data_IF_568897869766
#
_entry.id   IF_568897869766
#
_cell.length_a   1.000
_cell.length_b   1.000
_cell.length_c   1.000
_cell.angle_alpha   90.00
_cell.angle_beta   90.00
_cell.angle_gamma   90.00
#
_symmetry.space_group_name_H-M   'P 1'
#
loop_
_entity.id
_entity.type
_entity.pdbx_description
1 polymer ?
#
# COMPACT_ATOMS: atom_id res chain seq x y z
N UNK A 1 19.18 -51.40 38.69
CA UNK A 1 18.76 -51.00 37.33
C UNK A 1 18.25 -50.38 37.01
N UNK A 2 17.79 -48.81 37.30
CA UNK A 2 16.83 -48.53 37.11
C UNK A 2 16.56 -47.60 35.34
N UNK A 3 15.69 -48.36 34.57
CA UNK A 3 15.68 -48.39 33.35
C UNK A 3 15.43 -46.56 33.23
N UNK A 4 16.12 -45.34 32.23
CA UNK A 4 15.39 -44.18 32.33
C UNK A 4 14.66 -44.31 30.75
N UNK A 5 13.57 -44.56 30.22
CA UNK A 5 13.14 -44.04 29.25
C UNK A 5 13.75 -42.95 28.38
N UNK A 6 13.79 -42.94 27.35
CA UNK A 6 14.66 -41.61 26.44
C UNK A 6 13.35 -40.75 26.23
N UNK A 7 13.42 -39.45 27.19
CA UNK A 7 12.06 -38.82 26.55
C UNK A 7 12.28 -38.34 24.82
N UNK A 8 11.12 -38.40 24.77
CA UNK A 8 10.93 -38.11 23.05
C UNK A 8 10.90 -36.97 22.88
N UNK A 9 12.11 -36.01 22.14
CA UNK A 9 12.07 -34.49 22.26
C UNK A 9 11.28 -34.26 21.08
N UNK A 10 9.88 -33.83 21.36
CA UNK A 10 8.98 -32.97 20.75
C UNK A 10 9.99 -31.87 19.97
N UNK A 11 10.44 -32.39 18.62
CA UNK A 11 10.40 -31.65 17.43
C UNK A 11 8.99 -30.43 17.61
N UNK A 12 9.19 -29.10 18.02
CA UNK A 12 7.96 -28.53 17.79
C UNK A 12 8.66 -27.43 16.84
N UNK A 13 7.34 -27.93 15.58
CA UNK A 13 7.36 -27.20 14.92
C UNK A 13 7.31 -25.48 15.20
N UNK A 14 7.56 -24.53 15.15
CA UNK A 14 6.72 -23.38 15.35
C UNK A 14 5.25 -23.30 14.92
N UNK A 15 3.93 -23.21 15.37
CA UNK A 15 2.91 -22.82 14.78
C UNK A 15 2.64 -21.80 13.79
N UNK A 16 3.48 -21.57 12.57
CA UNK A 16 3.13 -20.81 11.70
C UNK A 16 1.98 -20.84 11.14
N UNK A 17 1.07 -19.76 11.48
CA UNK A 17 -0.03 -19.51 10.38
C UNK A 17 -0.04 -19.96 8.87
N UNK A 18 -0.82 -20.46 8.77
CA UNK A 18 -1.06 -20.62 7.04
C UNK A 18 -0.43 -19.29 6.19
N UNK A 19 -1.22 -18.52 7.09
CA UNK A 19 -0.83 -16.94 6.36
C UNK A 19 0.89 -16.41 6.64
N UNK A 20 0.98 -16.21 7.31
CA UNK A 20 2.79 -16.63 7.95
C UNK A 20 3.57 -17.33 7.07
N UNK A 21 2.92 -18.56 6.64
CA UNK A 21 3.59 -19.67 5.69
C UNK A 21 3.91 -18.56 4.81
N UNK A 22 2.60 -18.05 4.38
CA UNK A 22 2.65 -17.89 2.73
C UNK A 22 3.20 -16.45 2.56
N UNK A 23 3.26 -15.71 3.47
CA UNK A 23 4.36 -14.74 3.55
C UNK A 23 5.88 -14.99 3.35
N UNK A 24 5.88 -15.76 4.34
CA UNK A 24 7.73 -16.46 4.58
C UNK A 24 7.72 -17.25 2.95
N UNK A 25 7.04 -17.62 2.04
CA UNK A 25 7.52 -18.38 0.90
C UNK A 25 7.47 -17.03 -0.39
N UNK A 26 7.10 -15.81 0.02
CA UNK A 26 7.42 -15.09 -0.52
C UNK A 26 8.52 -14.38 -1.11
N UNK A 27 9.15 -13.69 -2.06
CA UNK A 27 10.99 -13.20 -1.91
C UNK A 27 10.52 -11.69 -2.30
N UNK A 28 11.46 -11.06 -1.45
CA UNK A 28 11.52 -9.99 -1.08
C UNK A 28 11.36 -9.45 -2.45
N UNK A 29 10.38 -7.94 -2.66
CA UNK A 29 10.13 -7.31 -3.68
C UNK A 29 10.20 -5.52 -3.90
N UNK A 30 9.81 -5.28 -5.40
CA UNK A 30 9.71 -3.31 -5.14
C UNK A 30 8.23 -2.97 -5.92
N UNK A 31 7.80 -2.33 -4.79
CA UNK A 31 6.65 -1.47 -5.63
C UNK A 31 6.50 -0.21 -6.17
N UNK A 32 6.80 -0.17 -7.75
CA UNK A 32 7.34 0.95 -8.20
C UNK A 32 6.03 1.78 -8.18
N UNK A 33 5.94 3.10 -7.78
CA UNK A 33 5.12 4.17 -8.21
C UNK A 33 4.83 4.18 -9.49
N UNK A 34 3.35 4.59 -9.24
CA UNK A 34 2.65 5.16 -11.19
C UNK A 34 2.57 6.67 -11.41
N UNK A 35 1.27 6.73 -11.07
CA UNK A 35 0.85 8.35 -10.64
C UNK A 35 0.49 8.55 -9.46
N UNK A 36 0.40 9.90 -9.19
CA UNK A 36 -0.73 10.30 -8.66
C UNK A 36 -1.81 10.50 -9.30
N UNK A 37 -3.26 10.09 -8.84
CA UNK A 37 -4.37 10.49 -9.43
C UNK A 37 -5.92 11.07 -8.30
N UNK A 38 -7.33 11.22 -9.32
CA UNK A 38 -7.98 11.26 -8.51
C UNK A 38 -8.37 9.95 -7.94
N UNK A 39 -8.82 9.46 -6.98
CA UNK A 39 -9.97 8.01 -6.94
C UNK A 39 -11.48 8.50 -6.70
N UNK A 40 -12.28 7.57 -6.93
CA UNK A 40 -13.81 7.81 -6.64
C UNK A 40 -13.89 8.60 -5.27
N UNK A 41 -14.90 9.18 -4.97
CA UNK A 41 -14.80 9.88 -3.73
C UNK A 41 -14.16 11.51 -3.66
N UNK A 42 -12.77 11.59 -4.58
CA UNK A 42 -12.11 12.49 -4.48
C UNK A 42 -10.64 12.17 -3.96
N UNK A 43 -10.78 10.82 -3.24
CA UNK A 43 -9.98 10.52 -2.76
C UNK A 43 -8.44 10.51 -3.36
N UNK A 44 -7.47 11.49 -3.11
CA UNK A 44 -6.36 11.67 -3.68
C UNK A 44 -5.42 10.38 -3.14
N UNK A 45 -4.46 9.60 -4.46
CA UNK A 45 -3.87 8.20 -4.51
C UNK A 45 -2.62 8.73 -4.87
N UNK A 46 -1.89 7.51 -4.70
CA UNK A 46 -0.63 6.94 -4.72
C UNK A 46 -0.76 5.70 -5.54
N UNK A 47 -0.81 5.60 -6.88
CA UNK A 47 -0.95 4.23 -7.63
C UNK A 47 0.28 3.65 -7.55
N UNK A 48 0.68 2.18 -7.51
CA UNK A 48 1.92 1.39 -7.76
C UNK A 48 1.84 0.76 -8.73
N UNK A 49 2.96 0.91 -10.16
CA UNK A 49 2.35 -0.02 -11.48
C UNK A 49 2.11 -1.67 -11.81
N UNK A 50 1.79 -2.15 -10.20
CA UNK A 50 1.26 -3.50 -10.18
C UNK A 50 1.93 -4.15 -9.13
N UNK A 51 0.95 -5.33 -8.62
CA UNK A 51 1.50 -6.09 -7.58
C UNK A 51 2.52 -6.70 -8.39
N UNK A 52 3.90 -6.86 -7.77
CA UNK A 52 5.18 -7.93 -8.33
C UNK A 52 4.83 -9.27 -8.70
N UNK A 53 5.44 -9.81 -9.28
CA UNK A 53 4.83 -11.23 -9.16
C UNK A 53 5.03 -11.78 -7.71
N UNK A 54 5.97 -12.01 -7.06
CA UNK A 54 5.84 -12.51 -5.84
C UNK A 54 4.51 -11.85 -5.09
N UNK A 55 4.05 -11.01 -4.73
CA UNK A 55 2.60 -10.35 -4.10
C UNK A 55 1.53 -10.84 -5.00
N UNK A 56 1.61 -11.09 -6.14
CA UNK A 56 0.18 -11.47 -6.95
C UNK A 56 0.66 -13.30 -6.90
N UNK A 57 1.11 -13.74 -6.82
CA UNK A 57 1.00 -15.17 -5.79
C UNK A 57 1.07 -15.33 -4.82
N UNK A 58 1.36 -14.25 -3.70
CA UNK A 58 0.83 -14.37 -2.27
C UNK A 58 -0.73 -14.31 -2.23
N UNK A 59 -1.29 -13.53 -2.91
CA UNK A 59 -2.36 -13.10 -3.24
C UNK A 59 -3.19 -13.89 -3.87
N UNK A 60 -2.97 -14.72 -5.06
CA UNK A 60 -3.57 -16.04 -5.19
C UNK A 60 -3.81 -16.88 -4.26
N UNK A 61 -2.38 -17.50 -3.62
CA UNK A 61 -2.24 -18.32 -2.23
C UNK A 61 -3.21 -18.10 -1.36
N UNK A 62 -3.43 -16.83 -0.90
CA UNK A 62 -4.42 -16.29 0.27
C UNK A 62 -5.90 -16.87 -0.40
N UNK A 63 -6.44 -16.02 -0.88
CA UNK A 63 -7.71 -16.48 -2.20
C UNK A 63 -7.74 -17.81 -2.02
N UNK A 64 -6.81 -18.67 -2.41
CA UNK A 64 -7.17 -20.48 -2.74
C UNK A 64 -6.72 -20.87 -1.38
N UNK A 65 -6.25 -20.55 -0.49
CA UNK A 65 -6.08 -21.52 0.74
C UNK A 65 -7.30 -21.13 1.97
N UNK A 66 -7.20 -19.70 2.14
CA UNK A 66 -7.57 -19.49 3.31
C UNK A 66 -9.49 -19.12 2.79
N UNK A 67 -10.10 -19.83 2.08
CA UNK A 67 -11.46 -19.72 2.21
C UNK A 67 -12.43 -19.04 2.85
N UNK A 68 -12.04 -19.19 4.44
CA UNK A 68 -13.11 -18.62 5.07
C UNK A 68 -12.95 -17.00 5.11
N UNK A 69 -11.84 -16.52 4.50
CA UNK A 69 -11.87 -14.83 4.70
C UNK A 69 -13.04 -14.24 3.34
N UNK A 70 -13.47 -12.97 3.80
CA UNK A 70 -14.19 -12.40 2.64
C UNK A 70 -14.02 -12.29 1.43
N UNK A 71 -14.95 -12.47 0.45
CA UNK A 71 -14.37 -11.47 -0.84
C UNK A 71 -13.66 -10.54 -1.04
N UNK A 72 -12.32 -10.02 -1.32
CA UNK A 72 -11.75 -9.19 -1.41
C UNK A 72 -12.21 -7.71 -2.04
N UNK A 73 -12.55 -6.98 -1.20
CA UNK A 73 -12.48 -5.55 -2.06
C UNK A 73 -12.21 -4.88 -3.06
N UNK A 74 -12.92 -4.16 -3.91
CA UNK A 74 -12.20 -3.67 -5.17
C UNK A 74 -11.20 -2.64 -4.80
N UNK A 75 -11.14 -2.29 -3.45
CA UNK A 75 -10.18 -1.37 -2.82
C UNK A 75 -8.53 -2.10 -2.60
N UNK A 76 -8.82 -3.01 -2.58
CA UNK A 76 -7.07 -3.94 -2.29
C UNK A 76 -6.68 -4.86 -3.53
N UNK A 77 -7.69 -4.71 -4.31
CA UNK A 77 -7.50 -5.78 -5.98
C UNK A 77 -6.17 -4.73 -6.85
N UNK A 78 -5.68 -3.92 -6.60
CA UNK A 78 -4.72 -3.40 -6.66
C UNK A 78 -3.90 -2.65 -5.79
N UNK A 79 -2.21 -2.37 -5.87
CA UNK A 79 -1.38 -1.98 -4.90
C UNK A 79 -2.08 -0.15 -4.83
N UNK A 80 -1.99 0.34 -4.31
CA UNK A 80 -2.24 1.76 -3.65
C UNK A 80 -2.13 1.91 -2.38
N UNK A 81 -1.73 3.58 -2.55
CA UNK A 81 -1.78 4.46 -1.00
C UNK A 81 -2.56 5.84 -1.03
N UNK A 82 -3.75 5.74 -0.26
CA UNK A 82 -4.41 6.99 -0.03
C UNK A 82 -3.68 7.84 0.67
N UNK A 83 -3.81 9.29 0.11
CA UNK A 83 -2.45 9.85 0.59
C UNK A 83 -3.89 10.92 1.57
N UNK A 84 -4.85 11.55 1.31
CA UNK A 84 -5.55 12.03 1.84
C UNK A 84 -7.48 12.12 1.05
N UNK A 85 -7.93 12.51 1.85
CA UNK A 85 -9.58 12.41 1.92
C UNK A 85 -9.98 13.50 1.72
N UNK A 86 -10.79 14.32 1.27
CA UNK A 86 -11.92 15.63 1.23
C UNK A 86 -12.34 15.57 2.70
N UNK A 87 -12.49 16.45 3.17
CA UNK A 87 -13.26 16.64 4.46
C UNK A 87 -15.01 16.54 4.10
N UNK A 88 -15.50 16.27 5.17
CA UNK A 88 -16.94 15.82 5.42
C UNK A 88 -18.06 16.41 4.60
N UNK A 89 -17.36 17.77 4.33
CA UNK A 89 -18.51 18.50 3.45
C UNK A 89 -17.77 19.12 1.81
N UNK A 90 -16.55 18.50 1.79
CA UNK A 90 -15.91 18.64 0.91
C UNK A 90 -16.57 17.77 -0.70
N UNK A 91 -16.46 18.50 -1.59
CA UNK A 91 -16.70 18.35 -2.56
C UNK A 91 -15.92 19.14 -3.84
N UNK A 92 -15.49 18.14 -4.97
CA UNK A 92 -15.01 18.76 -6.30
C UNK A 92 -15.98 19.33 -6.92
N UNK A 93 -15.53 20.39 -7.57
CA UNK A 93 -16.40 20.70 -8.65
C UNK A 93 -15.28 20.62 -10.15
N UNK A 94 -16.14 20.69 -11.62
CA UNK A 94 -15.22 19.74 -12.18
C UNK A 94 -14.28 20.89 -12.67
N UNK A 95 -14.01 21.59 -12.20
CA UNK A 95 -12.87 22.73 -12.50
C UNK A 95 -11.94 22.54 -11.61
N UNK A 96 -12.15 22.08 -10.55
CA UNK A 96 -11.30 21.58 -9.45
C UNK A 96 -10.88 20.41 -9.58
N UNK A 97 -11.75 19.38 -10.20
CA UNK A 97 -11.02 17.98 -10.22
C UNK A 97 -10.15 18.00 -11.74
N UNK A 98 -10.47 19.35 -12.80
CA UNK A 98 -9.76 19.71 -13.90
C UNK A 98 -8.09 19.88 -13.21
N UNK A 99 -8.18 21.23 -12.24
CA UNK A 99 -7.14 21.30 -11.70
C UNK A 99 -6.02 20.33 -11.37
N UNK A 100 -6.65 19.92 -10.15
CA UNK A 100 -6.34 18.23 -9.88
C UNK A 100 -5.47 17.18 -10.68
N UNK A 101 -6.58 17.13 -11.92
CA UNK A 101 -6.37 16.01 -12.51
C UNK A 101 -4.39 16.71 -13.42
N UNK A 102 -4.61 18.50 -13.90
CA UNK A 102 -3.25 18.19 -14.23
C UNK A 102 -2.37 18.75 -13.37
N UNK A 103 -2.41 18.55 -11.81
CA UNK A 103 -1.50 18.70 -10.87
C UNK A 103 -0.48 17.27 -10.77
N UNK A 104 -2.24 16.40 -11.48
CA UNK A 104 -1.56 14.76 -10.64
C UNK A 104 -0.71 14.10 -12.10
N UNK A 105 -0.78 14.94 -13.29
CA UNK A 105 0.32 14.73 -14.44
C UNK A 105 1.42 14.82 -14.63
N UNK A 106 1.44 16.55 -14.40
CA UNK A 106 2.26 16.65 -14.21
C UNK A 106 3.77 16.31 -12.99
N UNK A 107 3.12 16.33 -11.70
CA UNK A 107 3.92 15.42 -10.74
C UNK A 107 4.11 14.08 -10.86
N UNK A 108 3.27 12.63 -11.39
CA UNK A 108 3.46 11.81 -12.07
C UNK A 108 4.49 11.49 -12.95
N UNK A 109 4.51 12.80 -13.91
CA UNK A 109 6.08 13.12 -15.01
C UNK A 109 6.94 12.44 -14.06
N UNK A 110 7.25 12.92 -12.49
CA UNK A 110 8.24 13.03 -11.74
C UNK A 110 9.04 11.61 -11.62
N UNK A 111 7.49 10.72 -11.32
CA UNK A 111 7.80 9.34 -10.79
C UNK A 111 8.38 8.08 -11.85
N UNK A 112 8.51 8.93 -12.92
CA UNK A 112 9.18 7.94 -14.10
C UNK A 112 10.58 8.62 -14.43
N UNK A 113 11.21 9.79 -13.54
CA UNK A 113 12.60 9.78 -14.09
C UNK A 113 13.50 9.12 -12.96
N UNK A 114 13.00 8.60 -12.09
CA UNK A 114 14.18 7.31 -10.87
C UNK A 114 12.78 6.34 -11.02
N UNK A 115 12.99 5.89 -11.81
CA UNK A 115 11.92 4.67 -10.77
C UNK A 115 12.37 4.00 -9.72
N UNK A 116 13.46 3.26 -10.02
CA UNK A 116 14.38 2.49 -8.46
C UNK A 116 14.24 3.20 -7.66
N UNK A 117 14.78 4.35 -7.94
CA UNK A 117 15.30 5.65 -6.48
C UNK A 117 13.81 5.45 -5.67
N UNK A 118 12.78 5.82 -6.56
CA UNK A 118 11.42 6.02 -5.83
C UNK A 118 10.51 4.49 -5.77
N UNK A 119 10.84 3.65 -6.05
CA UNK A 119 10.85 2.16 -5.73
C UNK A 119 10.58 1.79 -4.22
N UNK A 120 9.35 1.38 -3.71
CA UNK A 120 9.68 1.17 -2.13
C UNK A 120 9.70 -0.74 -2.07
N UNK A 121 10.89 -0.82 -1.24
CA UNK A 121 11.54 -2.12 -0.93
C UNK A 121 10.52 -2.65 0.09
N UNK A 122 9.45 -3.84 -0.66
CA UNK A 122 8.76 -4.87 0.41
C UNK A 122 9.62 -6.04 0.69
N UNK A 123 9.74 -5.91 2.09
CA UNK A 123 10.52 -7.36 2.63
C UNK A 123 9.94 -8.10 3.69
N UNK A 124 9.00 -6.97 4.37
CA UNK A 124 7.92 -7.36 5.21
C UNK A 124 6.79 -6.58 5.13
N UNK A 125 5.33 -8.17 5.53
CA UNK A 125 4.23 -7.13 5.39
C UNK A 125 3.62 -7.30 7.21
N UNK A 126 2.69 -6.58 7.34
CA UNK A 126 1.90 -6.55 8.94
C UNK A 126 0.17 -6.28 8.71
N UNK A 127 0.07 -7.76 9.74
CA UNK A 127 -0.97 -7.80 10.16
C UNK A 127 -1.57 -6.72 10.86
N UNK A 128 -2.53 -5.75 10.29
CA UNK A 128 -2.64 -4.93 11.41
C UNK A 128 -4.36 -4.63 11.27
N UNK A 129 -4.57 -5.07 12.75
CA UNK A 129 -5.67 -4.59 13.57
C UNK A 129 -5.95 -3.34 14.00
N UNK A 130 -7.18 -2.40 13.24
CA UNK A 130 -7.26 -0.98 13.41
C UNK A 130 -8.42 -0.35 14.04
N UNK A 131 -8.49 0.64 14.33
CA UNK A 131 -9.88 1.25 14.57
C UNK A 131 -10.52 2.48 13.49
N UNK A 132 -9.41 2.35 13.03
CA UNK A 132 -9.93 3.63 11.79
C UNK A 132 -8.94 3.33 10.46
N UNK A 133 -9.71 3.21 9.53
CA UNK A 133 -9.67 2.87 7.94
C UNK A 133 -8.25 3.65 7.35
N UNK A 134 -7.98 4.76 8.00
CA UNK A 134 -6.47 5.44 7.53
C UNK A 134 -5.59 4.97 8.42
N UNK A 135 -5.83 3.91 9.05
CA UNK A 135 -4.50 3.34 9.73
C UNK A 135 -3.66 4.08 11.15
N UNK A 136 -4.09 5.25 11.31
CA UNK A 136 -3.45 6.17 12.19
C UNK A 136 -4.05 5.63 13.12
N UNK A 137 -4.76 4.83 14.19
CA UNK A 137 -4.86 4.48 14.95
C UNK A 137 -5.06 3.29 14.71
N UNK A 138 -3.87 2.23 15.45
CA UNK A 138 -3.49 0.81 15.48
C UNK A 138 -4.04 0.40 16.72
N UNK A 139 -4.71 -1.26 16.41
CA UNK A 139 -4.60 -1.48 18.13
C UNK A 139 -3.92 -2.33 18.01
N UNK A 140 -3.11 -3.36 17.36
CA UNK A 140 -2.17 -4.39 17.69
C UNK A 140 -1.51 -5.12 16.01
N UNK A 141 -0.59 -4.65 15.68
CA UNK A 141 0.07 -5.31 15.07
C UNK A 141 1.02 -6.06 14.93
N UNK A 142 1.05 -7.35 13.89
CA UNK A 142 2.37 -8.58 13.90
C UNK A 142 2.98 -8.35 12.57
N UNK A 143 4.26 -8.23 12.61
CA UNK A 143 5.18 -8.33 11.50
C UNK A 143 5.49 -9.62 11.13
N UNK A 144 5.37 -9.89 9.84
CA UNK A 144 5.97 -10.91 8.93
C UNK A 144 6.41 -10.72 8.03
N UNK A 145 8.20 -11.22 8.05
CA UNK A 145 8.67 -11.03 6.92
C UNK A 145 8.72 -11.87 6.26
N UNK A 146 8.46 -11.21 4.76
CA UNK A 146 8.60 -12.29 3.58
C UNK A 146 10.04 -12.91 3.89
N UNK A 147 10.51 -14.05 2.33
CA UNK A 147 11.28 -14.93 2.81
C UNK A 147 12.79 -14.63 2.75
N UNK A 148 13.24 -14.88 4.26
CA UNK A 148 14.60 -14.43 4.89
C UNK A 148 15.90 -14.85 3.76
N UNK A 149 16.68 -14.10 3.71
CA UNK A 149 17.72 -13.83 3.19
C UNK A 149 17.61 -14.85 1.39
N UNK A 150 16.42 -14.48 0.67
CA UNK A 150 16.28 -14.77 -0.60
C UNK A 150 16.59 -13.59 -1.31
N UNK A 151 17.19 -13.34 -2.47
CA UNK A 151 17.68 -12.32 -3.02
C UNK A 151 16.20 -11.31 -3.34
N UNK A 152 16.38 -10.51 -3.42
CA UNK A 152 15.83 -9.26 -3.88
C UNK A 152 15.47 -9.59 -5.16
N UNK A 153 13.54 -9.64 -5.76
CA UNK A 153 13.17 -9.89 -7.12
C UNK A 153 12.85 -8.32 -7.84
N UNK A 154 13.83 -7.69 -8.34
CA UNK A 154 13.31 -6.94 -9.23
C UNK A 154 12.78 -6.65 -10.22
N UNK A 155 11.60 -7.63 -10.23
CA UNK A 155 10.95 -7.73 -11.75
C UNK A 155 9.71 -6.83 -11.47
N UNK A 156 9.32 -6.57 -12.59
CA UNK A 156 8.09 -5.52 -12.92
C UNK A 156 6.71 -6.34 -12.35
N UNK A 157 5.71 -5.95 -12.23
CA UNK A 157 4.24 -6.64 -12.59
C UNK A 157 3.98 -7.08 -13.77
N UNK A 158 3.32 -8.37 -14.02
CA UNK A 158 3.66 -9.03 -15.06
C UNK A 158 2.44 -8.11 -16.10
N UNK A 159 2.21 -7.81 -17.73
CA UNK A 159 2.42 -7.02 -18.43
C UNK A 159 0.46 -6.82 -18.16
N UNK A 160 -0.29 -7.96 -18.21
CA UNK A 160 -1.53 -8.04 -17.92
C UNK A 160 -1.93 -6.97 -16.47
N UNK A 161 -1.15 -7.59 -15.92
CA UNK A 161 -1.43 -6.51 -14.25
C UNK A 161 -0.77 -4.83 -14.28
N UNK A 162 -0.39 -4.71 -15.20
CA UNK A 162 0.37 -3.59 -15.19
C UNK A 162 -0.80 -2.49 -16.03
N UNK A 163 -1.40 -3.51 -17.30
CA UNK A 163 -2.85 -2.97 -18.18
C UNK A 163 -3.92 -2.28 -17.58
N UNK A 164 -3.87 -3.34 -16.30
CA UNK A 164 -5.21 -3.27 -15.76
C UNK A 164 -5.25 -1.81 -14.62
N UNK A 165 -4.17 -1.77 -14.29
CA UNK A 165 -3.81 -0.56 -13.25
C UNK A 165 -3.81 0.89 -13.99
N UNK A 166 -3.48 0.39 -14.94
CA UNK A 166 -3.43 1.66 -16.16
C UNK A 166 -4.87 2.03 -16.28
N UNK A 167 -5.67 1.07 -16.67
CA UNK A 167 -7.04 0.84 -16.72
C UNK A 167 -7.86 1.34 -15.65
N UNK A 168 -7.60 0.96 -14.29
CA UNK A 168 -8.39 2.15 -13.45
C UNK A 168 -7.82 3.48 -13.41
N UNK A 169 -5.97 4.03 -13.24
CA UNK A 169 -5.85 5.22 -13.18
C UNK A 169 -6.12 5.78 -14.31
N UNK A 170 -6.31 5.05 -15.49
CA UNK A 170 -7.48 6.19 -16.95
C UNK A 170 -8.45 6.11 -16.69
N UNK A 171 -9.27 5.95 -16.13
CA UNK A 171 -10.83 6.25 -15.64
C UNK A 171 -10.75 7.74 -15.42
N UNK A 172 -9.75 8.10 -14.45
CA UNK A 172 -9.78 9.55 -14.09
C UNK A 172 -9.42 10.44 -15.28
N UNK A 173 -9.28 10.21 -16.31
CA UNK A 173 -9.53 11.21 -17.61
C UNK A 173 -10.71 10.78 -18.29
N UNK A 174 -11.63 10.14 -18.17
CA UNK A 174 -12.92 10.21 -18.64
C UNK A 174 -13.54 11.60 -18.50
N UNK A 175 -14.28 11.93 -19.58
CA UNK A 175 -14.83 13.30 -18.87
C UNK A 175 -16.38 13.03 -18.08
N UNK A 176 -16.93 12.30 -17.92
CA UNK A 176 -18.09 11.59 -16.76
C UNK A 176 -17.45 11.38 -15.60
N UNK A 177 -16.49 11.42 -15.24
CA UNK A 177 -15.26 10.50 -14.39
C UNK A 177 -15.54 11.54 -13.02
N UNK A 178 -15.87 13.04 -12.84
CA UNK A 178 -16.14 13.97 -12.11
C UNK A 178 -17.43 13.40 -11.32
N UNK A 179 -18.87 12.80 -11.79
CA UNK A 179 -19.46 12.11 -11.01
C UNK A 179 -19.07 11.11 -10.01
N UNK A 180 -17.94 10.31 -10.50
CA UNK A 180 -17.80 9.71 -9.49
C UNK A 180 -16.37 10.12 -8.38
N UNK A 181 -15.81 11.23 -8.36
CA UNK A 181 -14.97 11.61 -8.01
C UNK A 181 -15.50 12.68 -7.01
N UNK A 182 -16.61 13.84 -7.35
CA UNK A 182 -17.49 14.43 -6.81
C UNK A 182 -18.55 13.92 -5.87
N UNK A 183 -19.01 12.44 -5.93
CA UNK A 183 -19.61 11.59 -5.25
C UNK A 183 -19.61 11.49 -3.99
N UNK A 184 -20.73 11.59 -2.96
CA UNK A 184 -20.57 11.71 -1.42
C UNK A 184 -19.81 10.22 -0.98
N UNK A 185 -19.28 9.90 0.04
CA UNK A 185 -18.74 8.25 0.47
C UNK A 185 -17.21 8.99 1.09
N UNK A 186 -16.12 8.09 0.55
CA UNK A 186 -15.13 8.27 1.26
C UNK A 186 -14.16 9.66 1.91
N UNK A 187 -14.96 10.21 2.64
CA UNK A 187 -14.59 11.47 3.32
C UNK A 187 -13.54 11.22 4.55
N UNK A 188 -13.19 12.42 5.35
CA UNK A 188 -11.94 12.03 6.33
C UNK A 188 -13.50 11.28 7.18
N UNK A 189 -14.23 11.34 7.39
CA UNK A 189 -14.70 10.59 8.40
C UNK A 189 -15.04 9.13 8.43
N UNK A 190 -15.03 8.52 7.06
CA UNK A 190 -15.02 7.45 6.60
C UNK A 190 -13.12 6.66 7.27
N UNK A 191 -12.31 8.07 6.60
CA UNK A 191 -11.28 6.86 7.16
C UNK A 191 -10.44 7.36 8.77
N UNK A 192 -11.04 8.62 9.47
CA UNK A 192 -10.87 8.66 10.56
C UNK A 192 -11.58 8.23 11.83
N UNK A 193 -13.31 7.74 11.63
CA UNK A 193 -13.66 7.79 12.24
C UNK A 193 -13.59 5.96 13.17
N UNK A 194 -14.57 5.44 14.32
CA UNK A 194 -13.81 4.17 14.69
C UNK A 194 -14.76 2.98 13.86
N UNK A 195 -13.54 2.07 13.43
CA UNK A 195 -13.90 1.03 12.23
C UNK A 195 -12.98 0.52 12.44
N UNK A 196 -13.41 -0.88 12.99
CA UNK A 196 -12.48 -1.28 13.46
C UNK A 196 -12.55 -2.84 12.07
N UNK A 197 -11.46 -3.67 11.76
CA UNK A 197 -10.65 -4.22 11.02
C UNK A 197 -9.27 -4.63 10.99
N UNK A 198 -9.38 -6.05 10.09
CA UNK A 198 -7.89 -6.42 10.04
C UNK A 198 -7.42 -6.34 8.66
N UNK A 199 -6.66 -5.96 8.56
CA UNK A 199 -5.58 -6.09 6.61
C UNK A 199 -4.45 -6.27 7.44
N UNK A 200 -4.07 -6.98 6.31
CA UNK A 200 -2.27 -7.50 5.28
C UNK A 200 -2.15 -6.44 4.44
N UNK A 201 -0.91 -5.17 5.19
CA UNK A 201 -0.44 -4.38 4.12
C UNK A 201 1.01 -4.24 4.53
N UNK A 202 1.57 -3.63 3.76
CA UNK A 202 3.00 -2.92 3.51
C UNK A 202 2.95 -1.86 3.97
N UNK A 203 3.88 -1.28 5.16
CA UNK A 203 4.01 0.05 5.46
C UNK A 203 4.77 0.35 5.20
N UNK A 204 4.46 2.20 4.45
CA UNK A 204 5.42 2.64 3.82
C UNK A 204 6.71 2.97 4.21
N UNK A 205 8.12 2.40 4.43
CA UNK A 205 9.25 2.59 5.11
C UNK A 205 10.12 3.93 5.05
N UNK A 206 9.80 4.73 3.76
CA UNK A 206 10.17 5.83 3.64
C UNK A 206 9.62 7.00 4.15
N UNK A 207 8.44 7.13 4.23
CA UNK A 207 7.60 7.91 5.25
C UNK A 207 7.70 8.26 6.54
N UNK A 208 8.31 6.67 7.34
CA UNK A 208 8.71 6.72 8.91
C UNK A 208 9.82 7.48 9.55
N UNK A 209 9.11 8.15 10.58
CA UNK A 209 10.65 8.64 11.42
C UNK A 209 11.60 8.04 12.01
N UNK A 210 12.83 8.07 11.65
CA UNK A 210 14.01 6.86 12.20
C UNK A 210 13.90 5.75 10.66
N UNK A 211 13.14 5.69 9.98
CA UNK A 211 13.25 4.59 9.07
C UNK A 211 12.70 3.10 9.94
N UNK A 212 11.91 2.47 9.01
CA UNK A 212 12.05 0.67 9.46
C UNK A 212 13.74 0.21 9.41
N UNK A 213 13.80 -0.21 10.62
CA UNK A 213 14.70 -1.14 10.57
C UNK A 213 14.51 -2.17 9.74
N UNK A 214 15.34 -3.10 8.36
CA UNK A 214 15.18 -3.57 7.55
C UNK A 214 15.23 -5.14 8.24
N UNK A 215 13.78 -5.85 7.87
CA UNK A 215 13.95 -7.19 8.77
C UNK A 215 14.93 -7.85 8.76
N UNK A 216 15.77 -7.92 7.59
CA UNK A 216 17.03 -8.36 7.11
C UNK A 216 18.11 -7.17 6.13
N UNK A 217 19.49 -7.06 6.57
CA UNK A 217 20.22 -6.20 5.54
C UNK A 217 19.67 -6.26 4.23
N UNK A 218 18.98 -5.07 4.06
CA UNK A 218 18.50 -5.04 2.80
C UNK A 218 18.98 -4.43 1.70
N UNK A 219 19.45 -5.19 0.70
CA UNK A 219 20.37 -4.71 -0.95
C UNK A 219 20.05 -3.20 -1.09
N UNK A 220 20.89 -2.52 -1.18
CA UNK A 220 21.10 -1.06 -1.73
C UNK A 220 20.57 -0.78 -2.65
N UNK A 221 19.81 0.07 -3.12
CA UNK A 221 19.02 0.47 -4.37
C UNK A 221 21.08 0.60 -5.50
N UNK A 222 20.34 0.69 -6.85
CA UNK A 222 21.42 1.08 -7.98
C UNK A 222 22.01 2.43 -7.50
N UNK A 223 21.99 3.16 -6.69
CA UNK A 223 22.22 4.33 -6.39
C UNK A 223 22.95 4.60 -4.94
N UNK A 224 23.11 2.92 -4.69
CA UNK A 224 23.40 2.66 -3.20
C UNK A 224 22.84 3.43 -1.94
N UNK A 225 21.65 3.86 -1.92
CA UNK A 225 20.77 4.63 -1.46
C UNK A 225 19.78 3.38 -0.87
N UNK A 226 19.11 3.87 0.14
CA UNK A 226 17.88 3.22 0.43
C UNK A 226 16.66 3.12 -0.58
N UNK A 227 15.97 2.07 -1.01
CA UNK A 227 14.83 2.36 -1.54
C UNK A 227 14.13 3.49 -1.65
N UNK A 228 13.33 3.93 -1.86
CA UNK A 228 12.10 5.25 -2.56
C UNK A 228 12.69 6.10 -1.20
N UNK A 229 13.69 6.42 -0.86
CA UNK A 229 14.40 7.44 -0.17
C UNK A 229 13.96 8.74 -0.90
N UNK A 230 13.31 9.15 -2.51
CA UNK A 230 13.14 10.21 -2.91
C UNK A 230 11.46 10.41 -2.47
N UNK A 231 10.72 9.38 -2.62
CA UNK A 231 9.47 9.38 -2.62
C UNK A 231 9.19 10.63 -1.75
N UNK A 232 9.08 10.44 -0.33
CA UNK A 232 8.74 11.69 0.78
C UNK A 232 8.83 13.13 0.27
N UNK A 233 9.69 13.25 -0.87
CA UNK A 233 10.06 14.85 -0.98
C UNK A 233 8.79 14.68 -1.98
N UNK A 234 8.73 13.97 -2.80
CA UNK A 234 8.14 14.03 -4.34
C UNK A 234 6.14 13.98 -3.49
N UNK A 235 6.02 13.40 -2.31
CA UNK A 235 4.51 13.34 -2.01
C UNK A 235 3.83 14.72 -1.65
N UNK A 236 5.19 14.97 -0.56
CA UNK A 236 5.22 16.53 0.20
C UNK A 236 4.99 17.62 -1.12
N UNK A 237 5.93 18.03 -2.51
CA UNK A 237 5.55 18.52 -3.24
C UNK A 237 4.70 18.64 -3.82
N UNK A 238 4.00 17.53 -4.13
CA UNK A 238 2.67 17.09 -4.45
C UNK A 238 1.40 18.12 -3.67
N UNK A 239 1.98 17.51 -2.20
CA UNK A 239 1.00 17.87 -1.68
C UNK A 239 0.52 19.40 -1.68
N UNK A 240 1.85 20.04 -1.21
CA UNK A 240 2.28 21.54 -1.39
C UNK A 240 1.17 22.01 -2.50
N UNK A 241 1.38 21.61 -3.59
CA UNK A 241 0.90 22.04 -4.39
C UNK A 241 -0.71 22.06 -4.97
N UNK A 242 -1.26 20.97 -4.66
CA UNK A 242 -2.74 20.58 -4.40
C UNK A 242 -3.74 21.67 -3.36
N UNK A 243 -2.53 21.75 -2.31
CA UNK A 243 -3.28 22.59 -0.68
C UNK A 243 -2.85 24.09 -1.64
N UNK A 244 -1.93 24.83 -2.59
CA UNK A 244 -2.20 26.27 -2.79
C UNK A 244 -3.08 26.47 -3.79
N UNK A 245 -3.24 25.05 -4.81
CA UNK A 245 -4.46 25.03 -5.89
C UNK A 245 -6.27 25.30 -5.42
N UNK A 246 -6.11 24.52 -3.89
CA UNK A 246 -6.92 24.01 -3.24
C UNK A 246 -7.15 24.03 -1.88
N UNK A 247 -6.97 25.48 -0.93
CA UNK A 247 -6.80 25.37 0.33
C UNK A 247 -8.02 25.22 1.07
N UNK A 248 -7.62 24.28 1.96
CA UNK A 248 -8.58 23.65 3.07
C UNK A 248 -9.05 22.71 2.50
N UNK A 249 -9.28 22.10 1.06
CA UNK A 249 -9.95 21.16 0.80
C UNK A 249 -9.92 19.75 1.02
N UNK A 250 -8.64 19.52 1.15
CA UNK A 250 -8.04 18.64 2.07
C UNK A 250 -7.71 18.07 3.11
N UNK A 251 -8.17 16.82 3.84
CA UNK A 251 -7.42 16.06 4.62
C UNK A 251 -6.25 14.97 4.41
N UNK A 252 -4.57 15.22 4.95
CA UNK A 252 -3.86 14.71 4.33
C UNK A 252 -3.61 13.24 5.75
N UNK A 253 -3.36 12.16 5.62
CA UNK A 253 -3.34 11.10 6.48
C UNK A 253 -1.85 11.40 6.86
N UNK A 254 -1.41 10.87 8.02
CA UNK A 254 0.01 11.32 8.72
C UNK A 254 0.47 10.47 7.93
N UNK A 255 1.84 10.67 7.82
CA UNK A 255 3.45 9.98 6.49
C UNK A 255 3.55 8.74 7.82
N UNK A 256 3.25 8.50 9.04
CA UNK A 256 3.55 7.03 9.81
C UNK A 256 2.17 5.99 9.74
N UNK A 257 0.99 6.68 9.02
CA UNK A 257 0.03 5.72 8.60
C UNK A 257 0.24 5.28 7.15
N UNK A 258 0.89 5.51 6.53
CA UNK A 258 0.55 5.61 4.88
C UNK A 258 1.02 4.27 4.80
N UNK A 259 0.04 3.21 3.73
CA UNK A 259 0.17 2.00 3.78
C UNK A 259 0.16 1.40 2.01
N UNK A 260 0.17 0.59 1.53
CA UNK A 260 0.04 -0.29 0.65
C UNK A 260 -0.86 -1.23 1.21
N UNK A 261 -2.15 -1.59 0.81
CA UNK A 261 -2.86 -2.65 1.53
C UNK A 261 -3.03 -3.93 0.31
N UNK A 262 -1.80 -5.06 0.85
CA UNK A 262 -2.22 -6.65 -0.04
C UNK A 262 -3.47 -6.50 0.20
N UNK A 263 -3.97 -7.10 1.42
CA UNK A 263 -5.74 -7.52 1.07
C UNK A 263 -6.54 -7.56 2.72
N UNK A 264 -7.58 -7.11 2.46
CA UNK A 264 -8.38 -7.02 3.64
C UNK A 264 -8.72 -8.30 4.20
N UNK A 265 -8.43 -8.59 5.63
CA UNK A 265 -8.43 -10.19 5.91
C UNK A 265 -10.05 -9.74 6.97
N UNK A 266 -10.24 -8.85 6.89
CA UNK A 266 -11.61 -8.87 8.01
C UNK A 266 -11.87 -7.25 7.45
N UNK A 267 -13.73 -6.54 7.24
CA UNK A 267 -14.12 -5.53 7.25
C UNK A 267 -15.20 -5.42 7.57
#
# INVERSE_FOLDING_TARGET
MTTVAPAVQAIALPATSQLEYLISQTEPCLLRPLSFFVSWNGVITLAYSGFPPGLAALKAGINDSLTALPQEYSGSKWPKTSLGALHDRGRLTPDQLAALNAICREESAKLSQQEDDQAILVDQLNIVFYECRSLERRLLQHSAPLRAAAPLDPRHPEPEEQARVRGVVAEADDPGYWFLASKDGSRESHYRSPHLGVTLVHDLAPFRPGGAEPAAPAPASPSGRPYGHALPALVRAFRERVDAALPGLYCWFADASLHSTVRSLMG
#
